data_IF_493047352368
#
_entry.id   IF_493047352368
#
_cell.length_a   1.000
_cell.length_b   1.000
_cell.length_c   1.000
_cell.angle_alpha   90.00
_cell.angle_beta   90.00
_cell.angle_gamma   90.00
#
_symmetry.space_group_name_H-M   'P 1'
#
loop_
_entity.id
_entity.type
_entity.pdbx_description
1 polymer ?
#
# COMPACT_ATOMS: atom_id res chain seq x y z
N UNK A 1 4.81 0.00 10.58
CA UNK A 1 3.96 0.36 9.81
C UNK A 1 4.38 -0.48 8.24
N UNK A 2 3.34 -1.40 7.73
CA UNK A 2 3.33 -2.36 6.61
C UNK A 2 2.50 -1.18 5.38
N UNK A 3 3.02 -1.00 4.32
CA UNK A 3 2.56 -1.12 3.03
C UNK A 3 2.84 -1.68 2.14
N UNK A 4 1.40 -2.48 1.34
CA UNK A 4 1.26 -3.60 0.59
C UNK A 4 0.63 -2.86 -0.38
N UNK A 5 1.39 -3.34 -1.84
CA UNK A 5 1.29 -2.60 -3.44
C UNK A 5 1.19 -4.10 -4.08
N UNK A 6 -0.17 -3.76 -4.61
CA UNK A 6 -0.09 -5.36 -5.83
C UNK A 6 -1.00 -4.88 -6.73
N UNK A 7 -1.28 -5.67 -7.97
CA UNK A 7 -2.29 -5.36 -9.20
C UNK A 7 -2.49 -6.60 -9.64
N UNK A 8 -2.49 -7.93 -8.88
CA UNK A 8 -2.46 -9.32 -9.91
C UNK A 8 -3.65 -9.72 -8.42
N UNK A 9 -3.90 -10.91 -9.22
CA UNK A 9 -5.23 -11.95 -8.07
C UNK A 9 -4.21 -12.34 -7.08
N UNK A 10 -2.78 -12.80 -7.33
CA UNK A 10 -1.83 -13.20 -6.14
C UNK A 10 -1.40 -12.55 -5.16
N UNK A 11 -1.46 -10.94 -5.49
CA UNK A 11 -2.03 -10.29 -4.42
C UNK A 11 -2.85 -10.11 -2.94
N UNK A 12 -3.75 -10.59 -3.70
CA UNK A 12 -5.10 -10.45 -2.84
C UNK A 12 -4.52 -11.18 -1.55
N UNK A 13 -3.97 -12.29 -1.56
CA UNK A 13 -3.53 -13.12 0.14
C UNK A 13 -2.49 -11.96 0.74
N UNK A 14 -1.64 -11.74 0.00
CA UNK A 14 -0.89 -10.14 0.84
C UNK A 14 -1.57 -9.17 1.97
N UNK A 15 -2.92 -8.92 0.54
CA UNK A 15 -4.09 -7.80 1.31
C UNK A 15 -4.96 -8.37 2.61
N UNK A 16 -5.08 -9.77 2.25
CA UNK A 16 -5.67 -10.59 3.44
C UNK A 16 -4.87 -10.90 4.03
N UNK A 17 -3.29 -10.64 4.42
CA UNK A 17 -2.54 -10.54 5.75
C UNK A 17 -2.42 -9.59 6.44
N UNK A 18 -2.09 -8.49 5.55
CA UNK A 18 -2.51 -7.46 6.15
C UNK A 18 -3.18 -6.69 7.02
N UNK A 19 -4.44 -6.93 6.36
CA UNK A 19 -5.39 -6.94 7.31
C UNK A 19 -5.45 -7.71 8.78
N UNK A 20 -5.04 -8.77 8.86
CA UNK A 20 -4.75 -9.09 9.59
C UNK A 20 -3.65 -9.15 11.13
N UNK A 21 -2.66 -8.58 10.10
CA UNK A 21 -2.23 -7.68 10.94
C UNK A 21 -2.29 -6.74 11.84
N UNK A 22 -3.29 -6.07 10.91
CA UNK A 22 -4.09 -5.16 11.46
C UNK A 22 -4.54 -5.28 12.88
N UNK A 23 -5.91 -6.06 12.35
CA UNK A 23 -6.77 -6.43 13.44
C UNK A 23 -5.74 -7.40 14.55
N UNK A 24 -4.60 -7.51 14.22
CA UNK A 24 -3.50 -7.72 15.62
C UNK A 24 -2.99 -6.48 16.07
N UNK A 25 -3.27 -5.57 15.74
CA UNK A 25 -2.77 -4.24 16.50
C UNK A 25 -1.51 -3.57 15.48
N UNK A 26 -0.84 -3.96 14.76
CA UNK A 26 0.11 -3.78 14.15
C UNK A 26 -0.11 -3.05 12.63
N UNK A 27 0.27 -1.81 12.84
CA UNK A 27 -0.41 -0.94 11.61
C UNK A 27 -0.33 -0.87 10.29
N UNK A 28 -1.14 -1.13 9.22
CA UNK A 28 -0.85 -1.24 7.88
C UNK A 28 -2.01 -0.88 6.85
N UNK A 29 -1.35 -0.81 5.86
CA UNK A 29 -2.14 -0.96 4.46
C UNK A 29 -1.94 -1.31 3.42
N UNK A 30 -3.16 -1.80 2.86
CA UNK A 30 -3.05 -2.19 1.53
C UNK A 30 -3.09 -1.58 -0.01
N UNK A 31 -2.99 -1.70 -1.10
CA UNK A 31 -2.94 -0.28 -1.86
C UNK A 31 -3.32 -1.19 -3.50
N UNK A 32 -4.10 -1.13 -4.19
CA UNK A 32 -3.99 -1.74 -5.67
C UNK A 32 -3.53 -1.02 -6.30
N UNK A 33 -2.51 -1.93 -7.41
CA UNK A 33 -2.02 -0.83 -8.16
C UNK A 33 -3.19 -1.07 -9.46
N UNK A 34 -3.83 -0.17 -10.39
CA UNK A 34 -4.52 0.05 -11.53
C UNK A 34 -3.52 -0.90 -12.64
N UNK A 35 -3.80 -1.54 -13.15
CA UNK A 35 -3.10 -2.43 -14.22
C UNK A 35 -4.47 -3.15 -15.45
N UNK A 36 -4.11 -3.56 -16.23
CA UNK A 36 -4.90 -4.43 -17.19
C UNK A 36 -5.02 -6.21 -16.75
N UNK A 37 -4.20 -6.70 -15.57
CA UNK A 37 -4.48 -7.50 -15.01
C UNK A 37 -5.45 -7.55 -13.59
N UNK A 38 -5.49 -6.22 -12.91
CA UNK A 38 -6.30 -5.93 -11.93
C UNK A 38 -8.06 -6.48 -11.95
N UNK A 39 -8.48 -7.25 -11.20
CA UNK A 39 -9.36 -7.37 -11.11
C UNK A 39 -10.21 -6.98 -9.74
N UNK A 40 -12.01 -7.29 -10.14
CA UNK A 40 -12.64 -6.27 -9.09
C UNK A 40 -12.26 -6.93 -7.61
N UNK A 41 -11.83 -8.53 -7.51
CA UNK A 41 -11.00 -9.00 -6.26
C UNK A 41 -10.02 -8.38 -6.02
N UNK A 42 -9.15 -7.85 -6.36
CA UNK A 42 -7.71 -7.30 -5.80
C UNK A 42 -8.73 -5.50 -5.41
N UNK A 43 -9.33 -5.14 -6.52
CA UNK A 43 -9.71 -3.65 -6.25
C UNK A 43 -10.30 -3.67 -5.16
N UNK A 44 -11.42 -4.59 -4.49
CA UNK A 44 -12.25 -4.44 -3.06
C UNK A 44 -11.32 -5.28 -2.20
N UNK A 45 -10.31 -6.07 -2.23
CA UNK A 45 -9.40 -6.35 -1.00
C UNK A 45 -8.19 -5.45 -0.32
N UNK A 46 -8.33 -4.27 -1.27
CA UNK A 46 -7.33 -3.07 -0.79
C UNK A 46 -8.22 -2.17 -0.19
N UNK A 47 -7.12 -1.05 0.45
CA UNK A 47 -7.82 -0.15 1.58
C UNK A 47 -7.41 0.89 0.57
N UNK A 48 -6.71 1.45 -0.44
CA UNK A 48 -6.52 2.54 -1.40
C UNK A 48 -6.36 2.03 -2.96
N UNK A 49 -6.01 2.83 -3.66
CA UNK A 49 -5.54 2.65 -5.49
C UNK A 49 -4.77 3.76 -5.35
N UNK A 50 -4.07 3.21 -6.43
CA UNK A 50 -3.08 4.08 -7.18
C UNK A 50 -3.28 4.11 -8.67
N UNK A 51 -2.91 4.87 -9.35
CA UNK A 51 -2.83 4.62 -11.08
C UNK A 51 -1.72 3.97 -11.59
N UNK A 52 -1.39 2.80 -11.09
CA UNK A 52 -0.13 2.03 -12.08
C UNK A 52 0.71 2.33 -11.56
N UNK A 53 2.22 2.12 -12.28
CA UNK A 53 3.44 2.23 -11.60
C UNK A 53 3.48 4.04 -11.22
N UNK A 54 3.00 4.77 -12.12
CA UNK A 54 3.45 6.66 -12.16
C UNK A 54 2.70 6.86 -10.61
N UNK A 55 1.44 6.53 -10.32
CA UNK A 55 1.08 6.52 -8.64
C UNK A 55 1.59 5.75 -7.94
N UNK A 56 2.68 4.29 -7.78
CA UNK A 56 3.37 3.96 -6.85
C UNK A 56 4.65 4.87 -6.38
N UNK A 57 4.74 5.41 -7.82
CA UNK A 57 6.18 6.53 -7.78
C UNK A 57 5.64 7.69 -6.83
N UNK A 58 4.63 8.02 -7.46
CA UNK A 58 4.00 9.58 -6.38
C UNK A 58 3.80 9.44 -4.92
N UNK A 59 3.56 7.94 -4.73
CA UNK A 59 2.88 7.54 -3.17
C UNK A 59 4.43 7.48 -2.37
N UNK A 60 5.20 6.72 -2.68
CA UNK A 60 6.65 6.34 -2.29
C UNK A 60 7.48 7.53 -2.47
N UNK A 61 7.38 8.73 -3.20
CA UNK A 61 7.80 9.95 -2.82
C UNK A 61 7.18 10.92 -1.76
N UNK A 62 5.72 10.53 -1.37
CA UNK A 62 5.13 11.67 -0.57
C UNK A 62 5.11 10.81 0.89
N UNK A 63 5.42 9.33 0.84
CA UNK A 63 5.59 8.58 2.18
C UNK A 63 7.10 9.00 2.52
N UNK A 64 8.13 9.29 1.33
CA UNK A 64 9.66 9.49 1.53
C UNK A 64 9.51 11.19 1.91
N UNK A 65 9.13 11.74 1.67
CA UNK A 65 9.05 13.77 2.03
C UNK A 65 8.77 13.43 4.12
N UNK A 66 7.71 13.16 3.92
CA UNK A 66 6.41 12.67 5.39
C UNK A 66 7.58 11.82 6.44
N UNK A 67 8.61 10.84 5.73
CA UNK A 67 9.47 10.43 6.57
C UNK A 67 10.65 11.29 7.47
N UNK A 68 11.09 12.10 6.51
CA UNK A 68 11.95 13.12 6.81
C UNK A 68 11.72 14.36 7.63
N UNK A 69 10.49 14.79 7.50
CA UNK A 69 9.72 16.14 7.53
C UNK A 69 9.23 15.06 9.61
N UNK A 70 9.50 13.98 9.90
CA UNK A 70 9.37 13.35 11.16
C UNK A 70 10.48 13.08 11.56
N UNK A 71 11.48 12.40 10.73
CA UNK A 71 12.75 12.88 11.40
C UNK A 71 13.19 13.76 12.49
N UNK A 72 13.71 13.52 13.66
CA UNK A 72 14.46 14.61 14.12
C UNK A 72 14.94 15.64 13.48
N UNK A 73 15.08 16.72 13.37
CA UNK A 73 16.44 17.60 12.90
C UNK A 73 17.42 17.45 13.84
N UNK A 74 18.73 17.15 13.35
CA UNK A 74 19.82 16.59 13.76
C UNK A 74 20.04 17.21 15.13
N UNK A 75 20.47 17.00 16.25
CA UNK A 75 20.97 17.47 17.27
C UNK A 75 22.23 16.93 16.98
#
# INVERSE_FOLDING_TARGET
AVIALGDDRTDVDMFRRVKAMREGGTPGASVAVESSEVTDEVLDGADYRVDGVAGVEWLLGEIAKALRETAPSGR
#
